data_IF_177424000565
#
_entry.id   IF_177424000565
#
_cell.length_a   1.000
_cell.length_b   1.000
_cell.length_c   1.000
_cell.angle_alpha   90.00
_cell.angle_beta   90.00
_cell.angle_gamma   90.00
#
_symmetry.space_group_name_H-M   'P 1'
#
loop_
_entity.id
_entity.type
_entity.pdbx_description
1 polymer ?
#
# COMPACT_ATOMS: atom_id res chain seq x y z
N UNK A 1 -35.45 -12.81 24.64
CA UNK A 1 -35.37 -13.17 23.88
C UNK A 1 -35.00 -11.91 22.60
N UNK A 2 -34.76 -12.52 21.52
CA UNK A 2 -34.59 -12.14 20.04
C UNK A 2 -32.94 -11.17 20.09
N UNK A 3 -32.02 -10.98 18.92
CA UNK A 3 -31.88 -12.48 17.64
C UNK A 3 -30.08 -11.94 18.01
N UNK A 4 -29.31 -13.26 18.27
CA UNK A 4 -27.94 -13.54 17.21
C UNK A 4 -27.48 -13.12 16.11
N UNK A 5 -27.05 -12.84 15.54
CA UNK A 5 -26.14 -12.91 13.91
C UNK A 5 -27.28 -11.70 12.89
N UNK A 6 -26.33 -10.46 13.02
CA UNK A 6 -26.21 -9.90 11.83
C UNK A 6 -24.70 -9.83 11.24
N UNK A 7 -24.56 -11.60 10.54
CA UNK A 7 -23.82 -12.72 10.08
C UNK A 7 -23.70 -11.26 8.75
N UNK A 8 -23.12 -9.99 9.13
CA UNK A 8 -23.38 -9.80 7.35
C UNK A 8 -21.83 -10.17 6.71
N UNK A 9 -22.26 -11.20 6.13
CA UNK A 9 -21.09 -11.72 4.81
C UNK A 9 -20.70 -10.82 4.41
N UNK A 10 -20.07 -9.97 4.48
CA UNK A 10 -19.63 -8.71 3.74
C UNK A 10 -18.45 -9.47 2.48
N UNK A 11 -19.06 -9.82 1.31
CA UNK A 11 -18.76 -10.21 0.32
C UNK A 11 -17.57 -9.45 -0.20
N UNK A 12 -16.19 -8.79 0.38
CA UNK A 12 -15.21 -8.25 0.01
C UNK A 12 -15.40 -8.88 -1.39
N UNK A 13 -15.81 -7.92 -2.60
CA UNK A 13 -15.55 -7.84 -3.99
C UNK A 13 -13.77 -7.61 -4.17
N UNK A 14 -13.46 -8.15 -4.04
CA UNK A 14 -12.10 -8.27 -4.61
C UNK A 14 -12.19 -8.13 -5.74
N UNK A 15 -12.31 -6.84 -6.77
CA UNK A 15 -11.96 -6.59 -7.78
C UNK A 15 -11.11 -7.87 -8.59
N UNK A 16 -11.29 -8.65 -9.89
CA UNK A 16 -10.83 -9.52 -9.91
C UNK A 16 -8.99 -8.86 -10.11
N UNK A 17 -8.84 -7.73 -10.82
CA UNK A 17 -7.76 -7.33 -10.98
C UNK A 17 -6.87 -6.26 -10.18
N UNK A 18 -6.98 -6.61 -8.91
CA UNK A 18 -6.34 -6.00 -7.34
C UNK A 18 -5.40 -6.87 -7.36
N UNK A 19 -4.37 -6.33 -7.34
CA UNK A 19 -2.99 -6.98 -7.08
C UNK A 19 -3.17 -7.34 -5.70
N UNK A 20 -1.78 -8.13 -4.81
CA UNK A 20 -1.62 -8.61 -3.85
C UNK A 20 -0.97 -7.29 -3.01
N UNK A 21 -1.24 -7.17 -2.01
CA UNK A 21 -0.18 -6.05 -1.47
C UNK A 21 1.07 -7.24 -1.26
N UNK A 22 1.92 -5.78 -1.56
CA UNK A 22 3.39 -6.40 -1.82
C UNK A 22 4.49 -5.93 -0.88
N UNK A 23 5.79 -6.48 -0.20
CA UNK A 23 6.26 -5.99 0.40
C UNK A 23 7.60 -5.93 0.15
N UNK A 24 8.48 -4.84 -0.49
CA UNK A 24 9.63 -4.76 -0.71
C UNK A 24 10.52 -4.59 0.04
N UNK A 25 11.98 -5.91 1.04
CA UNK A 25 12.73 -5.33 1.36
C UNK A 25 13.89 -5.54 0.73
N UNK A 26 14.85 -4.11 0.05
CA UNK A 26 15.79 -4.26 -0.03
C UNK A 26 17.02 -4.40 0.64
N UNK A 27 18.59 -4.77 0.26
CA UNK A 27 19.58 -4.30 1.28
C UNK A 27 19.59 -3.20 1.34
N UNK A 28 19.57 -2.60 2.97
CA UNK A 28 20.12 -1.54 2.70
C UNK A 28 21.43 -1.12 3.16
N UNK A 29 21.97 -0.98 1.74
CA UNK A 29 23.01 0.25 1.73
C UNK A 29 22.77 1.71 1.83
N UNK A 30 23.50 2.74 2.40
CA UNK A 30 23.70 3.74 2.72
C UNK A 30 24.17 4.55 1.23
N UNK A 31 23.53 4.91 0.48
CA UNK A 31 23.57 5.04 -0.66
C UNK A 31 22.31 6.74 -1.06
N UNK A 32 22.14 6.66 -2.33
CA UNK A 32 21.65 7.84 -2.60
C UNK A 32 20.27 7.57 -1.63
N UNK A 33 19.84 8.99 -0.99
CA UNK A 33 18.77 9.51 -0.22
C UNK A 33 17.79 10.49 -0.62
N UNK A 34 16.96 10.33 -0.39
CA UNK A 34 15.75 12.12 -0.90
C UNK A 34 16.29 12.39 0.61
N UNK A 35 16.16 13.96 0.64
CA UNK A 35 16.27 15.40 1.40
C UNK A 35 15.38 15.26 2.02
N UNK A 36 15.45 15.37 3.46
CA UNK A 36 14.19 15.19 4.37
C UNK A 36 12.91 15.98 3.62
N UNK A 37 12.57 17.36 3.11
CA UNK A 37 11.93 17.61 3.10
C UNK A 37 11.26 16.66 1.90
N UNK A 38 11.43 16.13 0.69
CA UNK A 38 11.01 15.00 -0.69
C UNK A 38 10.60 13.73 0.24
N UNK A 39 11.74 13.11 0.95
CA UNK A 39 11.45 12.12 1.87
C UNK A 39 9.87 12.09 2.77
N UNK A 40 9.52 13.21 3.11
CA UNK A 40 8.22 13.51 3.99
C UNK A 40 7.24 13.05 2.90
N UNK A 41 7.08 14.16 2.00
CA UNK A 41 6.43 14.27 0.38
C UNK A 41 6.33 12.56 0.16
N UNK A 42 7.31 12.01 -0.16
CA UNK A 42 7.19 10.48 -1.07
C UNK A 42 6.70 9.64 0.29
N UNK A 43 7.03 9.85 1.56
CA UNK A 43 6.41 8.81 2.48
C UNK A 43 7.50 7.21 2.69
N UNK A 44 9.12 7.47 2.30
CA UNK A 44 9.90 7.32 2.41
C UNK A 44 11.28 7.60 2.12
N UNK A 45 12.16 7.48 2.86
CA UNK A 45 14.02 8.11 2.66
C UNK A 45 14.37 7.88 1.69
N UNK A 46 14.31 6.30 1.06
CA UNK A 46 14.91 5.21 0.07
C UNK A 46 14.23 5.18 -1.29
N UNK A 47 14.77 6.19 -2.54
CA UNK A 47 14.33 5.73 -3.73
C UNK A 47 13.79 4.77 -4.47
N UNK A 48 14.81 3.62 -3.97
CA UNK A 48 13.73 2.21 -4.81
C UNK A 48 12.79 1.62 -3.74
N UNK A 49 12.06 2.24 -3.15
CA UNK A 49 11.24 1.99 -2.47
C UNK A 49 10.05 3.15 -2.45
N UNK A 50 10.46 4.24 -3.57
CA UNK A 50 9.24 5.23 -4.34
C UNK A 50 8.40 4.23 -5.24
N UNK A 51 7.17 3.97 -4.79
CA UNK A 51 6.67 3.06 -6.00
C UNK A 51 4.87 3.33 -5.79
N UNK A 52 4.36 4.91 -5.92
CA UNK A 52 3.08 5.36 -5.92
C UNK A 52 2.31 4.38 -7.41
N UNK A 53 1.22 4.28 -6.53
CA UNK A 53 0.44 3.58 -7.40
C UNK A 53 -0.41 4.20 -8.54
N UNK A 54 -0.46 4.19 -9.66
CA UNK A 54 -0.74 4.47 -10.94
C UNK A 54 -2.31 4.60 -10.70
N UNK A 55 -2.88 6.49 -10.67
CA UNK A 55 -4.26 6.61 -10.72
C UNK A 55 -4.89 5.72 -11.95
N UNK A 56 -5.77 4.63 -11.72
CA UNK A 56 -6.41 3.68 -12.99
C UNK A 56 -7.56 5.04 -13.48
N UNK A 57 -7.26 5.65 -15.03
CA UNK A 57 -8.47 6.21 -15.45
C UNK A 57 -9.74 5.61 -16.05
N UNK A 58 -10.84 5.41 -15.20
CA UNK A 58 -12.01 5.18 -15.46
C UNK A 58 -12.41 6.10 -16.69
#
# INVERSE_FOLDING_TARGET
MRNKNKNKNLKLSYSHDSRLAQAYVPYQMYDEIFYPEEALERGTLFPDLYFPYQRKRY
#
